data_IF_121366330684
#
_entry.id   IF_121366330684
#
_cell.length_a   1.000
_cell.length_b   1.000
_cell.length_c   1.000
_cell.angle_alpha   90.00
_cell.angle_beta   90.00
_cell.angle_gamma   90.00
#
_symmetry.space_group_name_H-M   'P 1'
#
loop_
_entity.id
_entity.type
_entity.pdbx_description
1 polymer ?
#
# COMPACT_ATOMS: atom_id res chain seq x y z
N UNK A 1 19.20 -0.95 9.18
CA UNK A 1 18.55 -1.27 8.57
C UNK A 1 17.70 -0.73 8.04
N UNK A 2 16.95 -1.00 6.87
CA UNK A 2 16.72 0.39 5.46
C UNK A 2 15.48 -0.42 5.21
N UNK A 3 14.03 0.09 5.43
CA UNK A 3 13.01 -0.40 5.12
C UNK A 3 12.54 0.29 3.86
N UNK A 4 12.43 -0.16 2.16
CA UNK A 4 12.40 0.00 1.68
C UNK A 4 10.90 0.20 1.06
N UNK A 5 10.65 1.34 0.52
CA UNK A 5 9.62 1.70 0.09
C UNK A 5 8.24 0.44 -0.43
N UNK A 6 6.91 0.20 -0.26
CA UNK A 6 6.55 -0.67 -1.30
C UNK A 6 6.34 -0.31 -2.39
N UNK A 7 6.08 -0.76 -3.24
CA UNK A 7 6.10 -1.16 -5.08
C UNK A 7 5.17 0.00 -5.32
N UNK A 8 4.11 -0.12 -4.81
CA UNK A 8 2.83 0.54 -4.93
C UNK A 8 3.26 2.44 -4.36
N UNK A 9 3.87 2.57 -3.54
CA UNK A 9 4.10 3.79 -3.17
C UNK A 9 5.02 4.80 -4.08
N UNK A 10 5.55 4.11 -5.11
CA UNK A 10 6.99 4.61 -5.81
C UNK A 10 6.32 5.71 -6.97
N UNK A 11 4.43 5.57 -6.83
CA UNK A 11 4.28 6.38 -8.08
C UNK A 11 3.43 6.97 -7.64
N UNK A 12 3.25 8.44 -7.06
CA UNK A 12 2.02 8.68 -6.22
C UNK A 12 0.61 8.84 -7.45
N UNK A 13 0.74 8.78 -8.59
CA UNK A 13 -0.40 8.59 -9.32
C UNK A 13 -1.60 7.23 -8.96
N UNK A 14 -0.39 6.24 -8.60
CA UNK A 14 -1.42 4.95 -8.08
C UNK A 14 -1.85 4.95 -6.94
N UNK A 15 -1.85 5.55 -6.00
CA UNK A 15 -2.16 6.19 -4.45
C UNK A 15 -2.48 7.19 -3.99
N UNK A 16 -3.37 7.59 -3.24
CA UNK A 16 -4.27 8.41 -2.57
C UNK A 16 -4.48 8.12 -1.00
N UNK A 17 -4.22 9.41 -0.05
CA UNK A 17 -4.20 8.83 1.03
C UNK A 17 -5.61 8.80 1.73
N UNK A 18 -6.73 8.25 2.56
CA UNK A 18 -7.75 8.19 2.25
C UNK A 18 -7.99 9.25 4.23
N UNK A 19 -7.96 9.94 4.33
CA UNK A 19 -8.40 10.29 5.77
C UNK A 19 -9.30 9.74 6.81
N UNK A 20 -10.12 9.70 6.27
CA UNK A 20 -11.04 9.04 7.30
C UNK A 20 -10.47 7.34 7.50
N UNK A 21 -10.50 6.44 6.62
CA UNK A 21 -9.49 5.36 7.70
C UNK A 21 -8.41 5.28 7.60
N UNK A 22 -7.27 6.64 7.46
CA UNK A 22 -6.14 6.44 7.74
C UNK A 22 -5.39 5.49 7.57
N UNK A 23 -5.49 5.11 5.56
CA UNK A 23 -4.76 4.59 5.21
C UNK A 23 -4.42 4.69 3.92
N UNK A 24 -3.61 4.29 3.12
CA UNK A 24 -3.73 4.21 1.44
C UNK A 24 -4.47 3.82 0.74
N UNK A 25 -5.37 4.55 -0.28
CA UNK A 25 -5.93 3.42 -1.18
C UNK A 25 -5.63 3.42 -2.85
N UNK A 26 -5.79 2.70 -3.41
CA UNK A 26 -5.34 2.40 -4.89
C UNK A 26 -6.12 3.32 -6.08
N UNK A 27 -5.78 3.76 -6.49
CA UNK A 27 -6.07 4.39 -7.80
C UNK A 27 -6.92 3.83 -8.97
N UNK A 28 -7.70 4.00 -10.19
CA UNK A 28 -7.83 3.80 -11.11
C UNK A 28 -6.40 3.51 -12.05
N UNK A 29 -5.41 4.55 -11.71
CA UNK A 29 -4.38 4.02 -12.64
C UNK A 29 -3.62 3.05 -11.95
N UNK A 30 -3.62 2.52 -10.67
CA UNK A 30 -2.20 1.56 -10.27
C UNK A 30 -2.29 0.63 -11.45
N UNK A 31 -0.91 0.05 -11.61
CA UNK A 31 -0.76 -1.04 -12.51
C UNK A 31 -0.98 -2.79 -11.57
N UNK A 32 -1.37 -3.45 -12.37
CA UNK A 32 -1.58 -4.78 -11.86
C UNK A 32 -0.32 -5.17 -10.71
N UNK A 33 0.94 -4.40 -10.60
CA UNK A 33 2.02 -4.72 -9.98
C UNK A 33 1.98 -3.76 -8.72
N UNK A 34 1.38 -2.91 -8.80
CA UNK A 34 1.25 -2.08 -7.41
C UNK A 34 -0.49 -2.63 -6.56
N UNK A 35 -0.75 -3.16 -7.30
CA UNK A 35 -2.15 -3.95 -6.59
C UNK A 35 -1.47 -4.64 -5.45
N UNK A 36 -0.41 -5.68 -6.09
CA UNK A 36 -0.60 -6.50 -5.50
C UNK A 36 0.57 -6.06 -4.46
N UNK A 37 1.20 -5.27 -4.77
CA UNK A 37 2.31 -4.87 -3.60
C UNK A 37 0.83 -4.07 -2.62
N UNK A 38 0.33 -3.41 -3.39
CA UNK A 38 -0.38 -2.53 -1.86
C UNK A 38 -1.15 -3.64 -1.03
N UNK A 39 -1.88 -4.91 -1.70
CA UNK A 39 -2.40 -6.28 -0.94
C UNK A 39 -1.35 -6.86 -0.30
N UNK A 40 0.32 -7.36 -0.42
CA UNK A 40 1.00 -8.02 0.36
C UNK A 40 1.54 -6.57 1.56
N UNK A 41 1.26 -5.47 1.39
CA UNK A 41 1.64 -4.64 2.08
C UNK A 41 0.51 -4.23 3.38
N UNK A 42 -0.62 -4.67 3.18
CA UNK A 42 -1.37 -4.27 4.43
C UNK A 42 -1.47 -5.21 4.94
N UNK A 43 -1.81 -6.88 4.01
CA UNK A 43 -1.28 -8.42 4.44
C UNK A 43 -0.45 -8.41 5.97
N UNK A 44 0.29 -7.72 5.30
CA UNK A 44 1.51 -7.51 6.33
C UNK A 44 1.47 -7.00 7.81
N UNK A 45 0.91 -6.11 7.41
CA UNK A 45 1.03 -4.96 8.39
C UNK A 45 -0.20 -5.57 9.41
N UNK A 46 -1.56 -6.12 8.98
CA UNK A 46 -2.48 -7.11 9.71
C UNK A 46 -2.05 -8.10 10.10
N UNK A 47 -1.38 -8.58 9.24
CA UNK A 47 -0.55 -10.08 10.24
C UNK A 47 0.77 -9.77 11.34
N UNK A 48 0.64 -8.65 11.69
CA UNK A 48 1.47 -8.06 12.88
C UNK A 48 0.57 -7.38 13.95
N UNK A 49 -0.43 -7.40 13.55
CA UNK A 49 -1.32 -6.92 14.67
C UNK A 49 -2.21 -8.17 15.29
N UNK A 50 -1.44 -9.24 15.53
CA UNK A 50 -2.17 -10.64 15.90
C UNK A 50 -1.99 -10.55 17.47
N UNK A 51 -2.71 -10.34 17.72
CA UNK A 51 -2.04 -10.90 19.09
C UNK A 51 -2.62 -10.82 19.32
#
# INVERSE_FOLDING_TARGET
>A
MMIEKPYFLTNPEWYYEDEEEGIYKLTDKATPEAVESYKKFYEAIDSQDIF
#
